data_IF_644011508507
#
_entry.id   IF_644011508507
#
_cell.length_a   1.000
_cell.length_b   1.000
_cell.length_c   1.000
_cell.angle_alpha   90.00
_cell.angle_beta   90.00
_cell.angle_gamma   90.00
#
_symmetry.space_group_name_H-M   'P 1'
#
loop_
_entity.id
_entity.type
_entity.pdbx_description
1 polymer ?
#
# COMPACT_ATOMS: atom_id res chain seq x y z
N UNK A 1 39.83 41.07 6.82
CA UNK A 1 40.36 39.95 6.90
C UNK A 1 39.20 39.24 7.75
N UNK A 2 38.34 38.66 7.83
CA UNK A 2 37.67 37.92 8.26
C UNK A 2 37.26 36.86 8.28
N UNK A 3 37.27 35.73 8.82
CA UNK A 3 36.52 34.50 9.21
C UNK A 3 35.58 33.62 7.94
N UNK A 4 36.52 33.05 7.79
CA UNK A 4 36.18 31.47 6.98
C UNK A 4 36.58 30.96 7.89
N UNK A 5 35.18 31.06 9.67
CA UNK A 5 35.89 29.97 9.95
C UNK A 5 35.78 28.31 9.92
N UNK A 6 36.36 27.46 10.20
CA UNK A 6 35.93 26.17 9.48
C UNK A 6 35.17 25.35 9.46
N UNK A 7 34.82 25.36 8.31
CA UNK A 7 33.17 24.62 8.02
C UNK A 7 33.09 23.55 8.30
N UNK A 8 34.59 22.74 8.77
CA UNK A 8 33.94 21.14 9.42
C UNK A 8 33.82 21.27 10.78
N UNK A 9 34.45 22.25 11.83
CA UNK A 9 34.01 22.73 13.05
C UNK A 9 32.21 23.12 12.59
N UNK A 10 31.97 23.83 12.47
CA UNK A 10 30.50 24.34 12.18
C UNK A 10 29.70 23.16 12.08
N UNK A 11 30.11 22.31 10.81
CA UNK A 11 29.06 21.35 10.28
C UNK A 11 29.21 19.97 11.92
N UNK A 12 30.43 19.82 12.93
CA UNK A 12 30.72 19.02 13.26
C UNK A 12 29.64 19.48 14.63
N UNK A 13 29.48 20.90 14.72
CA UNK A 13 28.76 21.54 16.35
C UNK A 13 27.58 21.09 15.77
N UNK A 14 27.13 21.13 14.58
CA UNK A 14 25.69 21.12 14.33
C UNK A 14 25.24 19.40 14.19
N UNK A 15 25.92 18.88 13.70
CA UNK A 15 25.70 17.57 13.86
C UNK A 15 25.75 17.09 15.27
N UNK A 16 26.53 17.39 16.02
CA UNK A 16 26.58 17.12 17.33
C UNK A 16 25.38 17.17 18.06
N UNK A 17 25.27 19.17 17.87
CA UNK A 17 23.62 19.81 18.48
C UNK A 17 22.56 19.05 18.05
N UNK A 18 22.49 18.26 17.28
CA UNK A 18 21.56 17.78 16.28
C UNK A 18 21.18 16.12 16.99
N UNK A 19 22.18 15.39 17.31
CA UNK A 19 22.50 13.90 17.91
C UNK A 19 22.42 14.21 19.26
N UNK A 20 22.39 15.12 20.06
CA UNK A 20 21.68 15.29 21.53
C UNK A 20 20.79 15.62 21.72
N UNK A 21 19.78 16.52 20.88
CA UNK A 21 18.36 17.00 20.46
C UNK A 21 18.01 15.51 20.66
N UNK A 22 18.15 14.70 19.35
CA UNK A 22 18.04 13.43 19.66
C UNK A 22 17.74 12.24 20.44
N UNK A 23 19.00 12.25 20.83
CA UNK A 23 19.36 11.77 22.21
C UNK A 23 18.11 12.20 23.28
N UNK A 24 17.85 13.24 23.58
CA UNK A 24 16.91 13.81 24.19
C UNK A 24 15.37 13.54 24.03
N UNK A 25 15.21 13.47 22.72
CA UNK A 25 13.81 13.39 22.18
C UNK A 25 13.49 11.42 22.18
N UNK A 26 14.73 10.57 22.36
CA UNK A 26 14.57 9.47 21.52
C UNK A 26 14.54 8.27 23.19
N UNK A 27 14.14 9.26 24.58
CA UNK A 27 14.46 8.73 25.81
C UNK A 27 13.31 7.89 26.15
N UNK A 28 12.11 8.29 25.42
CA UNK A 28 10.59 6.81 25.29
C UNK A 28 10.58 5.95 24.47
N UNK A 29 11.80 5.78 23.63
CA UNK A 29 11.35 4.75 22.47
C UNK A 29 12.21 3.62 22.65
N UNK A 30 11.95 2.35 22.63
CA UNK A 30 12.45 1.36 22.71
C UNK A 30 13.36 0.91 21.66
N UNK A 31 11.99 0.67 20.85
CA UNK A 31 12.77 0.23 19.35
C UNK A 31 11.75 1.05 18.29
N UNK A 32 12.08 1.42 17.62
CA UNK A 32 11.98 2.54 16.37
C UNK A 32 11.33 1.24 15.06
N UNK A 33 11.76 0.80 15.27
CA UNK A 33 11.42 -0.44 14.11
C UNK A 33 10.04 -1.02 13.87
N UNK A 34 9.06 -0.95 15.32
CA UNK A 34 7.84 -1.64 15.97
C UNK A 34 7.29 -0.95 14.82
N UNK A 35 7.33 0.82 15.28
CA UNK A 35 6.68 1.86 13.66
C UNK A 35 6.95 2.02 12.09
N UNK A 36 7.44 0.66 12.23
CA UNK A 36 7.30 0.47 10.54
C UNK A 36 6.37 0.15 9.93
N UNK A 37 5.77 0.16 9.10
CA UNK A 37 4.42 -0.39 8.25
C UNK A 37 4.37 -1.63 7.92
N UNK A 38 5.83 -1.94 7.14
CA UNK A 38 5.98 -3.47 7.15
C UNK A 38 6.48 -4.49 8.70
N UNK A 39 6.87 -3.57 9.41
CA UNK A 39 7.19 -4.72 10.57
C UNK A 39 6.21 -5.68 11.41
N UNK A 40 7.05 -7.13 10.70
CA UNK A 40 6.31 -7.98 11.14
C UNK A 40 5.98 -8.17 12.82
N UNK A 41 5.29 -7.64 13.43
CA UNK A 41 4.84 -7.69 15.09
C UNK A 41 4.79 -9.20 15.19
N UNK A 42 5.19 -9.65 16.33
CA UNK A 42 5.27 -11.09 17.17
C UNK A 42 3.68 -11.25 17.58
N UNK A 43 2.90 -10.52 18.04
CA UNK A 43 1.54 -10.70 18.15
C UNK A 43 0.48 -9.67 17.34
N UNK A 44 -0.65 -10.46 16.28
CA UNK A 44 -1.11 -9.84 15.68
C UNK A 44 -2.73 -9.99 16.26
N UNK A 45 -3.79 -8.93 15.91
CA UNK A 45 -5.27 -8.99 16.27
C UNK A 45 -5.49 -10.07 15.35
N UNK A 46 -6.32 -10.70 16.09
CA UNK A 46 -7.03 -11.95 15.22
C UNK A 46 -8.54 -11.73 15.13
N UNK A 47 -8.44 -11.76 13.68
CA UNK A 47 -9.51 -10.91 12.89
C UNK A 47 -10.08 -12.27 12.46
N UNK A 48 -12.09 -12.02 12.44
CA UNK A 48 -12.94 -12.58 12.16
C UNK A 48 -12.56 -13.40 10.61
N UNK A 49 -12.12 -13.14 9.75
CA UNK A 49 -11.26 -13.85 8.20
C UNK A 49 -10.64 -14.59 8.77
N UNK A 50 -9.39 -14.65 9.63
CA UNK A 50 -8.15 -15.35 9.25
C UNK A 50 -8.65 -16.87 9.42
N UNK A 51 -9.69 -17.15 10.80
CA UNK A 51 -10.08 -18.97 10.41
C UNK A 51 -10.44 -19.63 9.10
N UNK A 52 -11.71 -18.81 8.41
CA UNK A 52 -11.68 -19.02 6.79
C UNK A 52 -10.60 -19.37 6.17
N UNK A 53 -9.40 -18.02 6.32
CA UNK A 53 -8.27 -18.43 5.23
C UNK A 53 -7.35 -19.43 5.94
N UNK A 54 -7.23 -19.34 6.99
CA UNK A 54 -6.90 -20.25 7.82
C UNK A 54 -7.15 -22.54 7.33
N UNK A 55 -8.87 -22.16 7.02
CA UNK A 55 -9.41 -23.35 6.75
C UNK A 55 -9.14 -23.70 5.13
N UNK A 56 -9.08 -22.87 4.51
CA UNK A 56 -9.10 -23.02 3.25
C UNK A 56 -7.08 -23.57 2.82
N UNK A 57 -6.64 -22.96 3.50
CA UNK A 57 -5.49 -23.42 3.60
C UNK A 57 -4.64 -24.65 3.74
N UNK A 58 -5.31 -24.67 4.88
CA UNK A 58 -5.23 -26.37 5.56
C UNK A 58 -6.09 -27.54 4.87
N UNK A 59 -6.97 -27.44 4.14
CA UNK A 59 -7.66 -28.12 2.94
C UNK A 59 -6.80 -28.27 1.80
N UNK A 60 -6.19 -27.15 1.29
CA UNK A 60 -5.21 -27.07 0.69
C UNK A 60 -4.21 -28.09 0.76
N UNK A 61 -3.67 -28.47 1.73
CA UNK A 61 -2.43 -28.70 2.62
C UNK A 61 -2.87 -30.48 2.26
N UNK A 62 -3.82 -30.60 2.42
CA UNK A 62 -4.65 -31.90 3.02
C UNK A 62 -4.85 -32.31 1.29
N UNK A 63 -5.82 -32.08 0.97
CA UNK A 63 -6.14 -32.54 -0.43
C UNK A 63 -5.62 -32.27 -2.02
N UNK A 64 -4.58 -31.42 -1.80
CA UNK A 64 -3.60 -30.84 -2.80
C UNK A 64 -4.48 -30.54 -3.96
N UNK A 65 -5.97 -30.19 -3.97
CA UNK A 65 -6.86 -29.08 -4.93
C UNK A 65 -6.97 -27.51 -4.14
N UNK A 66 -6.32 -27.49 -5.46
CA UNK A 66 -6.34 -25.89 -5.21
C UNK A 66 -7.45 -24.88 -4.90
N UNK A 67 -7.30 -24.30 -3.73
CA UNK A 67 -8.86 -23.42 -3.62
C UNK A 67 -7.86 -22.11 -3.74
N UNK A 68 -8.69 -21.33 -4.74
CA UNK A 68 -7.48 -19.93 -5.24
C UNK A 68 -8.98 -18.95 -4.21
N UNK A 69 -8.09 -18.15 -4.09
CA UNK A 69 -8.81 -16.73 -2.56
C UNK A 69 -8.36 -15.29 -3.06
N UNK A 70 -9.83 -14.47 -3.26
CA UNK A 70 -9.12 -13.21 -3.22
C UNK A 70 -9.55 -12.76 -2.19
N UNK A 71 -8.62 -11.80 -1.67
CA UNK A 71 -9.17 -11.18 -0.05
C UNK A 71 -8.98 -9.69 -0.63
N UNK A 72 -9.84 -9.07 -0.11
CA UNK A 72 -10.66 -7.07 -0.70
C UNK A 72 -10.48 -6.87 0.80
N UNK A 73 -10.58 -5.10 0.49
CA UNK A 73 -10.74 -4.35 1.46
C UNK A 73 -9.76 -3.11 1.32
N UNK A 74 -10.20 -2.29 2.47
CA UNK A 74 -9.11 -0.90 2.03
C UNK A 74 -8.01 -0.98 2.57
N UNK A 75 -7.60 0.31 1.89
CA UNK A 75 -5.99 0.55 2.25
C UNK A 75 -5.66 0.50 4.07
N UNK A 76 -4.34 -0.42 4.61
CA UNK A 76 -4.37 -0.39 5.58
C UNK A 76 -5.19 -1.00 6.71
N UNK A 77 -6.14 -2.18 6.12
CA UNK A 77 -6.66 -2.78 6.51
C UNK A 77 -6.13 -4.27 7.43
N UNK A 78 -4.92 -4.23 7.13
CA UNK A 78 -3.91 -5.51 7.48
C UNK A 78 -4.27 -6.61 6.60
N UNK A 79 -4.18 -6.41 5.13
CA UNK A 79 -4.73 -7.70 4.58
C UNK A 79 -3.35 -8.25 4.47
N UNK A 80 -2.25 -8.16 3.72
CA UNK A 80 -1.16 -8.15 3.48
C UNK A 80 0.03 -8.76 4.89
N UNK A 81 0.03 -8.16 6.19
CA UNK A 81 0.29 -8.37 7.14
C UNK A 81 -0.14 -9.77 7.98
N UNK A 82 -1.30 -9.97 7.78
CA UNK A 82 -2.82 -10.95 8.03
C UNK A 82 -1.46 -12.25 7.51
N UNK A 83 -1.94 -12.18 6.25
CA UNK A 83 -1.53 -13.20 5.22
C UNK A 83 -0.02 -13.68 5.30
N UNK A 84 0.46 -12.92 5.66
CA UNK A 84 2.35 -12.91 5.67
C UNK A 84 2.76 -13.97 6.99
N UNK A 85 1.42 -13.40 8.22
CA UNK A 85 1.93 -13.87 9.46
C UNK A 85 1.07 -15.02 9.68
N UNK A 86 -0.08 -15.39 8.84
CA UNK A 86 -0.03 -16.83 8.32
C UNK A 86 0.64 -17.84 7.96
N UNK A 87 1.24 -17.02 7.39
CA UNK A 87 2.35 -18.22 6.08
C UNK A 87 3.69 -18.47 6.92
N UNK A 88 3.95 -17.25 8.08
CA UNK A 88 5.03 -17.10 9.16
C UNK A 88 4.63 -18.70 9.96
N UNK A 89 3.48 -18.42 10.60
CA UNK A 89 2.86 -19.15 11.75
C UNK A 89 2.93 -20.75 10.80
N UNK A 90 2.75 -20.98 9.98
CA UNK A 90 2.57 -22.45 9.43
C UNK A 90 3.99 -22.84 9.15
N UNK A 91 4.62 -22.60 8.90
CA UNK A 91 6.42 -22.60 8.80
C UNK A 91 7.13 -22.93 10.36
N UNK A 92 6.40 -22.15 11.12
CA UNK A 92 7.00 -22.28 12.49
C UNK A 92 6.06 -23.49 13.28
N UNK A 93 5.07 -23.87 12.71
CA UNK A 93 4.55 -25.31 13.10
C UNK A 93 5.30 -26.75 12.89
N UNK A 94 6.27 -26.34 12.20
CA UNK A 94 7.03 -27.87 11.35
C UNK A 94 6.60 -28.71 11.07
N UNK A 95 5.31 -29.33 11.23
CA UNK A 95 4.25 -29.98 10.31
C UNK A 95 3.33 -29.87 9.00
N UNK A 96 3.70 -28.56 8.77
CA UNK A 96 3.29 -28.04 7.46
C UNK A 96 4.43 -27.96 6.04
N UNK A 97 3.69 -28.58 5.27
CA UNK A 97 4.45 -28.40 4.26
C UNK A 97 4.15 -27.36 3.00
N UNK A 98 3.69 -26.76 3.12
CA UNK A 98 2.94 -25.74 2.68
C UNK A 98 4.13 -24.52 2.53
N UNK A 99 4.79 -24.54 1.31
CA UNK A 99 5.65 -22.95 1.10
C UNK A 99 5.11 -21.62 0.48
N UNK A 100 5.21 -20.84 0.17
CA UNK A 100 5.17 -19.52 -0.70
C UNK A 100 5.84 -18.64 -0.98
N UNK A 101 5.70 -18.25 -1.97
CA UNK A 101 6.28 -17.23 -2.49
C UNK A 101 5.11 -15.75 -3.12
N UNK A 102 5.74 -14.75 -2.43
CA UNK A 102 5.29 -13.82 -2.25
C UNK A 102 5.84 -12.62 -2.99
N UNK A 103 4.70 -11.73 -4.28
CA UNK A 103 4.81 -10.36 -5.24
C UNK A 103 3.62 -9.59 -5.29
N UNK A 104 4.58 -8.67 -4.16
CA UNK A 104 3.66 -7.60 -4.87
C UNK A 104 3.52 -6.51 -6.59
N UNK A 105 2.13 -6.78 -7.31
CA UNK A 105 2.26 -6.79 -8.41
C UNK A 105 2.23 -5.21 -8.69
N UNK A 106 2.37 -4.15 -7.94
CA UNK A 106 3.31 -3.10 -7.86
C UNK A 106 4.51 -2.83 -8.48
N UNK A 107 4.99 -3.82 -7.86
CA UNK A 107 6.67 -3.67 -8.48
C UNK A 107 6.78 -4.84 -9.61
N UNK A 108 6.24 -5.40 -9.63
CA UNK A 108 6.16 -6.97 -10.50
C UNK A 108 4.97 -6.57 -11.14
N UNK A 109 4.67 -5.72 -12.29
CA UNK A 109 2.99 -5.31 -13.04
C UNK A 109 2.45 -6.73 -14.30
N UNK A 110 3.72 -7.29 -14.82
CA UNK A 110 3.35 -8.13 -15.70
C UNK A 110 3.82 -9.75 -15.64
N UNK A 111 3.23 -10.07 -16.02
CA UNK A 111 3.29 -11.93 -15.96
C UNK A 111 5.10 -12.42 -16.19
N UNK A 112 5.32 -11.66 -17.56
CA UNK A 112 6.40 -12.13 -17.77
C UNK A 112 8.06 -11.76 -16.76
N UNK A 113 7.41 -10.55 -16.03
CA UNK A 113 8.47 -10.29 -14.47
C UNK A 113 8.10 -11.41 -13.89
N UNK A 114 6.91 -11.93 -13.42
CA UNK A 114 6.36 -12.55 -12.17
C UNK A 114 7.00 -13.99 -12.38
N UNK A 115 7.05 -14.30 -14.10
CA UNK A 115 7.51 -15.55 -13.80
C UNK A 115 9.24 -15.50 -13.35
N UNK A 116 9.85 -14.45 -14.31
CA UNK A 116 11.13 -14.36 -13.70
C UNK A 116 11.53 -13.94 -12.20
N UNK A 117 10.76 -13.39 -11.58
CA UNK A 117 10.77 -13.35 -9.81
C UNK A 117 10.65 -14.34 -9.53
N UNK A 118 9.70 -15.85 -10.04
CA UNK A 118 9.47 -17.02 -9.13
C UNK A 118 10.56 -18.00 -9.77
N UNK A 119 11.19 -17.30 -11.16
CA UNK A 119 12.31 -18.83 -11.17
C UNK A 119 13.63 -18.28 -11.08
N UNK A 120 13.57 -16.68 -10.09
CA UNK A 120 14.76 -16.51 -9.62
C UNK A 120 15.66 -15.92 -11.10
N UNK A 121 15.35 -15.42 -12.27
CA UNK A 121 16.27 -15.15 -13.29
C UNK A 121 16.41 -13.57 -13.09
N UNK A 122 17.76 -13.49 -13.60
CA UNK A 122 18.09 -12.35 -13.43
C UNK A 122 18.21 -11.64 -14.76
N UNK A 123 18.34 -12.96 -15.90
CA UNK A 123 19.03 -12.59 -17.34
C UNK A 123 17.97 -11.93 -18.03
N UNK A 124 18.05 -11.26 -19.07
CA UNK A 124 17.46 -10.31 -19.95
C UNK A 124 17.05 -11.13 -21.37
N UNK A 125 15.55 -10.59 -21.58
CA UNK A 125 15.57 -11.04 -22.83
C UNK A 125 14.74 -12.55 -23.33
N UNK A 126 15.12 -13.35 -22.17
CA UNK A 126 14.49 -15.01 -22.33
C UNK A 126 13.05 -15.02 -23.13
N UNK A 127 12.90 -16.10 -23.44
CA UNK A 127 11.36 -16.29 -24.20
C UNK A 127 10.52 -16.32 -22.94
N UNK A 128 9.12 -16.41 -23.08
CA UNK A 128 8.51 -16.44 -22.26
C UNK A 128 8.00 -17.70 -21.50
N UNK A 129 8.24 -18.98 -22.55
CA UNK A 129 8.08 -20.28 -22.23
C UNK A 129 9.30 -20.77 -21.54
N UNK A 130 10.29 -20.22 -21.35
CA UNK A 130 11.33 -20.85 -20.96
C UNK A 130 11.61 -19.81 -19.64
N UNK A 131 11.17 -18.68 -18.94
CA UNK A 131 10.55 -18.11 -17.94
C UNK A 131 9.65 -18.97 -17.23
N UNK A 132 8.51 -19.64 -17.69
CA UNK A 132 7.18 -20.78 -17.56
C UNK A 132 8.13 -21.65 -17.09
N UNK A 133 8.93 -22.48 -17.57
CA UNK A 133 9.33 -23.71 -17.42
C UNK A 133 10.09 -23.73 -16.26
N UNK A 134 11.01 -22.71 -15.90
CA UNK A 134 11.95 -22.29 -14.98
C UNK A 134 11.09 -21.95 -13.78
N UNK A 135 9.81 -21.42 -13.73
CA UNK A 135 9.08 -21.11 -12.78
C UNK A 135 8.11 -22.19 -12.21
N UNK A 136 8.00 -23.12 -12.92
CA UNK A 136 7.36 -24.42 -12.58
C UNK A 136 7.69 -25.28 -11.72
N UNK A 137 9.32 -25.02 -11.62
CA UNK A 137 9.69 -26.05 -10.83
C UNK A 137 9.54 -25.20 -9.04
N UNK A 138 8.94 -24.62 -9.15
CA UNK A 138 8.62 -24.18 -8.10
C UNK A 138 7.68 -23.69 -7.61
N UNK A 139 6.44 -23.93 -8.65
CA UNK A 139 5.00 -23.73 -8.63
C UNK A 139 4.40 -25.17 -8.35
N UNK A 140 4.90 -25.89 -7.26
CA UNK A 140 4.15 -27.30 -7.04
C UNK A 140 2.89 -27.20 -6.23
N UNK A 141 2.07 -28.47 -6.06
CA UNK A 141 1.50 -28.85 -4.98
C UNK A 141 1.27 -28.24 -3.94
N UNK A 142 2.45 -27.71 -3.23
CA UNK A 142 2.42 -27.27 -1.87
C UNK A 142 2.71 -25.92 -1.94
N UNK A 143 2.52 -25.25 -3.44
CA UNK A 143 2.83 -23.49 -2.99
C UNK A 143 1.47 -23.06 -2.68
N UNK A 144 1.93 -21.82 -2.29
CA UNK A 144 0.88 -20.83 -1.89
C UNK A 144 1.18 -19.50 -2.88
N UNK A 145 0.97 -19.29 -4.14
CA UNK A 145 1.44 -18.01 -5.01
C UNK A 145 0.56 -16.87 -4.21
N UNK A 146 1.38 -15.69 -3.44
CA UNK A 146 0.83 -14.86 -2.67
C UNK A 146 0.79 -13.54 -3.89
N UNK A 147 -0.40 -13.00 -4.43
CA UNK A 147 -0.09 -12.01 -5.76
C UNK A 147 -0.54 -10.60 -5.42
N UNK A 148 0.23 -9.75 -4.26
CA UNK A 148 -0.54 -8.85 -3.43
C UNK A 148 -0.37 -7.04 -4.80
N UNK A 149 -1.48 -6.54 -4.19
CA UNK A 149 -2.17 -5.40 -5.37
C UNK A 149 -1.97 -5.44 -6.52
N UNK A 150 -2.97 -6.47 -6.78
CA UNK A 150 -3.16 -7.18 -8.10
C UNK A 150 -4.19 -6.88 -8.75
N UNK A 151 -4.49 -5.07 -8.00
CA UNK A 151 -4.86 -4.22 -9.13
C UNK A 151 -4.11 -3.64 -10.15
N UNK A 152 -2.83 -3.94 -9.89
CA UNK A 152 -2.00 -3.26 -11.10
C UNK A 152 -1.28 -4.28 -11.80
N UNK A 153 -1.79 -5.48 -12.10
CA UNK A 153 -1.70 -6.06 -13.05
C UNK A 153 -1.61 -5.86 -13.98
N UNK A 154 -0.70 -5.52 -15.47
CA UNK A 154 -0.83 -5.62 -16.39
C UNK A 154 -1.49 -6.19 -17.88
N UNK A 155 -1.81 -7.61 -17.47
CA UNK A 155 -2.06 -8.79 -18.24
C UNK A 155 -2.27 -10.38 -17.04
N UNK A 156 -3.17 -10.77 -17.81
CA UNK A 156 -3.40 -12.42 -16.79
C UNK A 156 -3.09 -13.11 -16.71
N UNK A 157 -1.84 -13.03 -17.86
CA UNK A 157 -1.53 -14.90 -18.67
C UNK A 157 -0.80 -15.50 -17.14
N UNK A 158 -0.01 -15.17 -15.97
CA UNK A 158 -0.01 -15.53 -14.62
C UNK A 158 -1.69 -16.29 -14.33
N UNK A 159 -2.50 -15.47 -13.72
CA UNK A 159 -3.28 -16.74 -13.36
C UNK A 159 -3.67 -17.28 -14.44
N UNK A 160 -4.07 -17.55 -15.59
CA UNK A 160 -4.09 -18.54 -16.04
C UNK A 160 -3.38 -19.03 -16.61
N UNK A 161 -2.17 -19.24 -16.34
CA UNK A 161 -1.13 -20.36 -16.17
C UNK A 161 -1.40 -21.24 -15.39
N UNK A 162 -1.24 -20.51 -13.80
CA UNK A 162 -1.76 -21.23 -12.50
C UNK A 162 -3.01 -21.74 -12.57
N UNK A 163 -4.29 -21.36 -12.91
CA UNK A 163 -5.08 -22.12 -12.39
C UNK A 163 -5.63 -23.24 -13.65
N UNK A 164 -4.65 -23.13 -14.69
CA UNK A 164 -4.68 -23.99 -16.12
C UNK A 164 -3.68 -25.72 -15.69
N UNK A 165 -2.65 -25.03 -15.52
CA UNK A 165 -1.13 -25.84 -15.45
C UNK A 165 -0.42 -25.89 -14.36
N UNK A 166 -0.72 -25.59 -13.22
CA UNK A 166 -0.41 -26.09 -11.92
C UNK A 166 -1.09 -26.46 -10.78
N UNK A 167 -0.73 -26.69 -9.95
CA UNK A 167 -1.20 -27.30 -9.04
C UNK A 167 -1.36 -26.29 -7.34
N UNK A 168 -0.39 -24.56 -8.30
CA UNK A 168 -0.66 -23.90 -6.92
C UNK A 168 -1.33 -23.35 -6.74
N UNK A 169 -1.57 -22.78 -5.17
CA UNK A 169 -2.86 -22.12 -4.85
C UNK A 169 -2.34 -20.80 -4.93
N UNK A 170 -3.58 -19.80 -5.44
CA UNK A 170 -3.46 -18.34 -5.26
C UNK A 170 -4.12 -17.83 -4.19
N UNK A 171 -3.31 -16.81 -4.06
CA UNK A 171 -3.93 -15.80 -2.87
C UNK A 171 -4.01 -14.53 -3.21
N UNK A 172 -4.64 -14.03 -3.94
CA UNK A 172 -4.72 -12.15 -4.43
C UNK A 172 -5.37 -11.37 -3.75
N UNK A 173 -4.63 -10.20 -3.76
CA UNK A 173 -4.71 -9.28 -2.60
C UNK A 173 -5.32 -7.91 -3.51
N UNK A 174 -6.39 -7.28 -2.61
CA UNK A 174 -6.74 -6.12 -3.69
C UNK A 174 -7.67 -5.18 -3.14
N UNK A 175 -7.05 -3.92 -3.33
CA UNK A 175 -8.14 -2.86 -3.17
C UNK A 175 -9.93 -2.61 -3.41
N UNK A 176 -9.39 -3.20 -4.63
CA UNK A 176 -11.09 -3.15 -5.46
C UNK A 176 -11.81 -3.94 -5.24
N UNK A 177 -13.26 -3.99 -4.56
CA UNK A 177 -14.34 -4.47 -4.42
C UNK A 177 -14.68 -5.60 -5.80
N UNK A 178 -14.81 -4.76 -6.89
CA UNK A 178 -15.08 -5.38 -8.14
C UNK A 178 -14.49 -5.72 -9.01
N UNK A 179 -12.96 -5.86 -8.43
CA UNK A 179 -11.44 -6.23 -9.29
C UNK A 179 -11.82 -7.55 -10.37
N UNK A 180 -12.03 -8.63 -9.47
CA UNK A 180 -12.68 -10.01 -10.03
C UNK A 180 -13.65 -9.94 -11.30
N UNK A 181 -14.70 -9.20 -10.91
CA UNK A 181 -16.65 -9.34 -11.64
C UNK A 181 -15.81 -8.04 -12.95
N UNK A 182 -15.10 -7.07 -12.77
CA UNK A 182 -14.10 -6.50 -13.69
C UNK A 182 -13.14 -6.52 -15.06
N UNK A 183 -12.92 -7.97 -14.41
CA UNK A 183 -11.33 -8.42 -15.52
C UNK A 183 -12.24 -8.80 -16.56
N UNK A 184 -11.26 -8.43 -17.73
CA UNK A 184 -11.83 -8.16 -18.79
C UNK A 184 -11.32 -9.80 -19.84
N UNK A 185 -10.97 -10.71 -18.95
CA UNK A 185 -10.32 -11.90 -19.40
C UNK A 185 -11.48 -13.16 -18.72
N UNK A 186 -12.33 -13.42 -19.97
CA UNK A 186 -13.63 -14.65 -19.46
C UNK A 186 -12.54 -15.84 -19.19
N UNK A 187 -11.88 -16.92 -20.23
CA UNK A 187 -10.59 -17.26 -19.66
C UNK A 187 -9.92 -17.52 -18.19
N UNK A 188 -10.20 -16.34 -17.71
CA UNK A 188 -9.55 -16.24 -16.52
C UNK A 188 -10.47 -16.57 -15.23
N UNK A 189 -11.22 -15.83 -15.37
CA UNK A 189 -12.38 -15.90 -14.57
C UNK A 189 -12.74 -17.25 -14.83
N UNK A 190 -13.40 -18.07 -15.74
CA UNK A 190 -13.82 -19.27 -15.64
C UNK A 190 -12.92 -20.52 -15.17
N UNK A 191 -11.64 -20.07 -15.04
CA UNK A 191 -10.75 -20.92 -14.62
C UNK A 191 -10.58 -20.45 -13.31
N UNK A 192 -10.54 -19.12 -12.46
CA UNK A 192 -9.89 -18.87 -11.52
C UNK A 192 -10.70 -19.31 -10.09
N UNK A 193 -12.51 -19.06 -10.59
CA UNK A 193 -13.28 -19.26 -9.67
C UNK A 193 -12.90 -19.38 -7.78
N UNK A 194 -13.06 -17.78 -7.64
CA UNK A 194 -11.92 -17.71 -6.39
C UNK A 194 -13.00 -17.72 -5.25
N UNK A 195 -12.69 -18.28 -4.29
CA UNK A 195 -13.62 -17.71 -2.61
C UNK A 195 -12.66 -16.24 -2.43
N UNK A 196 -13.86 -15.57 -2.04
CA UNK A 196 -14.05 -14.22 -1.52
C UNK A 196 -14.21 -13.84 0.31
N UNK A 197 -12.68 -13.03 0.05
CA UNK A 197 -12.81 -12.98 1.47
C UNK A 197 -12.82 -11.27 1.66
N UNK A 198 -13.57 -11.03 2.11
CA UNK A 198 -13.92 -9.47 2.70
C UNK A 198 -12.90 -8.46 3.97
N UNK A 199 -12.07 -8.35 4.29
CA UNK A 199 -11.25 -7.78 5.33
C UNK A 199 -12.31 -6.36 5.95
N UNK A 200 -13.18 -6.44 6.38
CA UNK A 200 -13.66 -5.12 7.03
C UNK A 200 -12.70 -3.94 7.56
N UNK A 201 -13.04 -2.93 7.44
CA UNK A 201 -12.26 -1.80 8.17
C UNK A 201 -12.16 -2.17 9.75
N UNK A 202 -10.73 -1.50 10.51
CA UNK A 202 -10.76 -1.90 11.75
C UNK A 202 -11.59 -1.03 12.29
N UNK A 203 -12.65 -1.52 13.83
CA UNK A 203 -13.26 -0.65 14.35
C UNK A 203 -12.11 0.32 15.32
N UNK A 204 -12.79 0.99 16.31
CA UNK A 204 -12.16 1.69 17.28
C UNK A 204 -11.18 0.49 18.29
N UNK A 205 -11.87 -0.23 18.99
CA UNK A 205 -11.28 -0.87 19.53
C UNK A 205 -10.32 -1.92 18.98
N UNK A 206 -10.71 -2.52 17.73
CA UNK A 206 -9.32 -3.47 16.88
C UNK A 206 -8.15 -2.09 17.30
N UNK A 207 -8.26 -1.08 16.11
CA UNK A 207 -7.38 -0.12 16.35
C UNK A 207 -6.45 -0.07 17.05
N UNK A 208 -7.12 0.48 18.50
CA UNK A 208 -6.56 0.47 19.65
C UNK A 208 -5.69 -0.13 20.29
N UNK A 209 -6.29 -1.95 19.99
CA UNK A 209 -5.73 -3.08 20.23
C UNK A 209 -4.04 -3.41 19.48
N UNK A 210 -4.55 -2.82 18.19
CA UNK A 210 -3.47 -2.60 17.61
C UNK A 210 -2.32 -1.74 17.81
N UNK A 211 -2.62 -0.88 17.85
CA UNK A 211 -1.99 0.77 18.58
C UNK A 211 -0.87 0.07 19.84
N UNK A 212 -1.58 -0.69 20.49
CA UNK A 212 -1.20 -0.57 22.00
C UNK A 212 -0.28 -1.60 21.84
N UNK A 213 -0.62 -2.83 21.35
CA UNK A 213 0.42 -3.61 20.72
C UNK A 213 2.00 -3.04 20.42
N UNK A 214 1.80 -2.22 19.35
CA UNK A 214 3.42 -1.67 19.03
C UNK A 214 3.85 -0.52 20.02
N UNK A 215 2.63 0.19 20.56
CA UNK A 215 3.26 0.88 22.02
C UNK A 215 4.23 0.30 23.13
N UNK A 216 3.41 -0.84 23.60
CA UNK A 216 4.02 -1.95 24.65
C UNK A 216 5.56 -2.27 24.06
N UNK A 217 5.29 -2.59 22.84
CA UNK A 217 6.42 -3.04 21.87
C UNK A 217 7.52 -2.24 21.49
N UNK A 218 7.35 -0.99 21.42
CA UNK A 218 8.23 0.31 20.81
C UNK A 218 8.57 1.72 21.81
N UNK A 219 7.61 1.60 22.70
CA UNK A 219 7.59 2.93 23.91
C UNK A 219 7.70 2.19 25.44
N UNK A 220 8.44 2.69 26.11
CA UNK A 220 8.86 2.45 27.98
C UNK A 220 7.74 3.32 28.55
N UNK A 221 6.83 4.48 27.89
CA UNK A 221 6.11 4.79 28.34
C UNK A 221 4.82 5.68 27.54
N UNK A 222 3.59 5.57 27.51
CA UNK A 222 2.22 6.04 26.33
C UNK A 222 1.19 5.84 27.31
N UNK A 223 0.00 6.91 26.85
CA UNK A 223 -1.16 6.90 28.06
C UNK A 223 -2.30 6.41 26.74
N UNK A 224 -3.12 5.69 27.47
CA UNK A 224 -4.20 5.08 27.16
C UNK A 224 -5.02 5.90 26.71
N UNK A 225 -5.79 6.80 27.54
CA UNK A 225 -6.21 7.79 26.88
C UNK A 225 -6.18 8.72 25.46
N UNK A 226 -4.72 8.81 25.63
CA UNK A 226 -4.51 9.19 23.92
C UNK A 226 -4.26 8.34 23.11
N UNK A 227 -4.28 6.61 22.88
CA UNK A 227 -4.51 5.65 22.14
C UNK A 227 -5.99 5.11 22.02
N UNK A 228 -6.60 6.15 23.06
CA UNK A 228 -8.31 5.71 22.42
C UNK A 228 -8.96 7.05 21.61
N UNK A 229 -8.22 8.22 21.91
CA UNK A 229 -8.75 8.98 20.99
C UNK A 229 -8.06 8.87 19.34
N UNK A 230 -6.78 8.51 19.68
CA UNK A 230 -5.74 8.60 18.46
C UNK A 230 -6.66 7.22 17.79
N UNK A 231 -7.17 6.40 18.05
CA UNK A 231 -8.21 5.33 17.37
C UNK A 231 -9.28 5.45 16.57
N UNK A 232 -9.91 6.61 17.61
CA UNK A 232 -11.25 7.24 17.40
C UNK A 232 -10.71 8.21 16.43
N UNK A 233 -10.33 8.85 16.05
CA UNK A 233 -10.12 10.31 14.95
C UNK A 233 -10.16 9.23 13.73
N UNK A 234 -9.02 8.61 13.62
CA UNK A 234 -8.54 7.70 13.12
C UNK A 234 -9.20 6.69 12.05
N UNK A 235 -10.00 5.87 12.87
CA UNK A 235 -11.62 5.19 12.29
C UNK A 235 -12.64 6.34 11.95
N UNK A 236 -12.99 7.27 12.18
CA UNK A 236 -13.65 8.44 11.88
C UNK A 236 -13.48 8.75 10.55
N UNK A 237 -12.03 9.31 10.49
CA UNK A 237 -11.82 10.60 9.78
C UNK A 237 -10.75 9.97 8.71
N UNK A 238 -9.71 9.01 8.59
CA UNK A 238 -9.59 8.46 8.01
C UNK A 238 -9.43 6.84 7.83
N UNK A 239 -10.55 6.67 7.53
CA UNK A 239 -11.44 5.12 6.99
C UNK A 239 -10.58 4.14 7.46
N UNK A 240 -9.87 4.13 8.72
CA UNK A 240 -9.47 3.29 10.02
C UNK A 240 -8.03 2.68 9.23
N UNK A 241 -7.48 3.70 8.79
CA UNK A 241 -5.90 3.32 8.01
C UNK A 241 -4.81 2.94 9.24
N UNK A 242 -4.79 1.82 9.72
CA UNK A 242 -3.83 1.79 10.87
C UNK A 242 -2.05 2.73 10.33
N UNK A 243 -1.99 2.33 9.44
CA UNK A 243 -0.82 3.45 9.05
C UNK A 243 -0.88 4.47 9.46
N UNK A 244 -1.41 5.51 9.36
CA UNK A 244 -1.17 6.61 9.78
C UNK A 244 -1.42 6.30 11.19
N UNK A 245 -1.71 5.66 12.13
CA UNK A 245 -2.24 5.36 13.28
C UNK A 245 -0.79 4.92 13.98
N UNK A 246 -0.01 4.20 13.42
CA UNK A 246 1.28 3.63 13.38
C UNK A 246 2.35 4.71 13.45
N UNK A 247 2.16 5.58 12.58
CA UNK A 247 3.03 6.65 12.34
C UNK A 247 2.97 8.00 13.31
N UNK A 248 1.55 7.79 13.82
CA UNK A 248 1.16 9.18 14.86
C UNK A 248 1.75 8.76 15.91
N UNK A 249 1.30 7.34 16.60
CA UNK A 249 2.15 6.98 17.75
C UNK A 249 3.29 7.54 17.97
N UNK A 250 4.35 6.77 16.50
CA UNK A 250 6.02 7.10 16.33
C UNK A 250 5.90 8.80 16.97
N UNK A 251 5.48 9.67 16.34
CA UNK A 251 5.57 11.07 16.63
C UNK A 251 5.31 11.18 18.21
N UNK A 252 4.20 10.90 18.63
CA UNK A 252 3.87 10.95 19.95
C UNK A 252 4.85 10.66 20.53
N UNK A 253 4.95 8.52 20.51
CA UNK A 253 6.52 8.32 21.47
C UNK A 253 7.92 9.17 21.48
N UNK A 254 8.29 9.49 20.50
CA UNK A 254 9.69 10.54 20.25
C UNK A 254 9.10 11.73 20.82
N UNK A 255 7.80 12.38 21.00
CA UNK A 255 7.60 13.93 21.56
C UNK A 255 7.57 13.61 22.89
N UNK A 256 6.68 12.42 23.64
CA UNK A 256 6.85 12.07 25.00
C UNK A 256 5.38 13.14 25.27
N UNK A 257 4.71 13.61 24.54
CA UNK A 257 3.54 14.79 24.64
C UNK A 257 1.97 13.23 24.48
N UNK A 258 1.47 13.25 24.86
CA UNK A 258 0.16 13.04 24.72
C UNK A 258 -0.88 13.65 25.49
N UNK A 259 -0.87 14.63 25.35
CA UNK A 259 -2.30 15.68 24.81
C UNK A 259 -3.05 15.49 23.91
N UNK A 260 -3.93 16.22 23.99
CA UNK A 260 -5.22 16.25 22.83
C UNK A 260 -4.41 16.97 21.53
N UNK A 261 -3.86 17.82 21.79
CA UNK A 261 -3.23 18.83 21.22
C UNK A 261 -2.20 18.14 19.97
N UNK A 262 -1.04 17.78 20.95
CA UNK A 262 -0.09 16.88 19.95
C UNK A 262 -0.91 15.12 19.28
N UNK A 263 -1.73 14.42 19.97
CA UNK A 263 -2.46 13.53 19.16
C UNK A 263 -3.27 14.09 17.67
N UNK A 264 -4.04 15.42 17.34
CA UNK A 264 -4.16 16.04 16.28
C UNK A 264 -3.04 16.71 15.60
N UNK A 265 -2.04 16.83 16.46
CA UNK A 265 -0.63 16.71 15.16
C UNK A 265 -0.16 15.66 14.82
N UNK A 266 0.11 14.64 16.05
CA UNK A 266 0.63 13.79 15.00
C UNK A 266 0.02 12.93 14.11
N UNK A 267 -1.25 12.86 14.01
CA UNK A 267 -2.15 12.40 13.08
C UNK A 267 -1.76 12.88 11.94
N UNK A 268 -2.50 14.42 11.63
CA UNK A 268 -2.06 15.44 10.61
C UNK A 268 -0.28 15.31 10.11
N UNK A 269 1.15 14.81 10.68
CA UNK A 269 1.52 14.69 10.37
C UNK A 269 1.75 13.45 9.73
N UNK A 270 1.37 12.35 10.04
CA UNK A 270 1.69 10.89 10.11
C UNK A 270 0.74 10.73 8.27
N UNK A 271 -0.62 11.39 8.73
CA UNK A 271 -1.17 11.46 6.89
C UNK A 271 -0.41 12.37 6.35
N UNK A 272 0.44 13.32 6.26
CA UNK A 272 1.26 13.96 5.06
C UNK A 272 2.31 12.82 4.98
N UNK A 273 2.75 12.31 5.52
CA UNK A 273 3.84 11.04 5.03
C UNK A 273 3.20 10.15 4.52
N UNK A 274 2.06 9.77 4.93
CA UNK A 274 1.23 8.49 4.33
C UNK A 274 0.76 8.70 2.59
N UNK A 275 0.57 9.69 2.83
CA UNK A 275 0.05 10.47 1.64
C UNK A 275 1.60 10.82 0.80
N UNK A 276 1.98 11.19 1.43
CA UNK A 276 3.50 12.07 0.43
C UNK A 276 4.46 10.59 0.05
N UNK A 277 4.56 9.54 0.76
CA UNK A 277 4.70 8.19 0.41
C UNK A 277 4.24 7.52 -1.07
N UNK A 278 2.72 7.54 -0.71
CA UNK A 278 2.52 7.49 -2.05
C UNK A 278 2.25 8.36 -3.08
N UNK A 279 2.40 9.51 -3.18
CA UNK A 279 2.32 10.81 -4.37
C UNK A 279 4.38 10.83 -5.13
N UNK A 280 5.25 10.36 -3.72
CA UNK A 280 6.46 9.98 -4.35
C UNK A 280 6.41 8.75 -5.52
N UNK A 281 5.71 8.24 -5.54
CA UNK A 281 5.58 6.66 -6.43
C UNK A 281 4.97 6.85 -7.48
N UNK A 282 4.34 8.34 -7.93
CA UNK A 282 3.60 8.47 -9.01
C UNK A 282 4.75 8.99 -9.83
N UNK A 283 3.68 8.47 -11.66
CA UNK A 283 4.67 9.06 -12.76
C UNK A 283 4.45 10.40 -12.65
N UNK A 284 5.67 11.03 -13.07
CA UNK A 284 5.30 12.64 -13.42
C UNK A 284 3.56 12.67 -14.36
N UNK A 285 3.49 12.06 -15.25
CA UNK A 285 2.23 12.33 -16.05
C UNK A 285 1.11 12.36 -14.98
N UNK A 286 0.94 11.35 -13.89
CA UNK A 286 -0.11 11.26 -13.01
C UNK A 286 0.10 12.57 -11.75
N UNK A 287 1.05 12.70 -11.72
CA UNK A 287 1.48 13.85 -10.55
C UNK A 287 0.61 15.27 -11.25
N UNK A 288 1.16 15.70 -12.65
CA UNK A 288 0.39 16.59 -13.29
C UNK A 288 -1.03 16.73 -13.54
N UNK A 289 -1.48 15.36 -13.80
CA UNK A 289 -2.71 14.95 -13.55
C UNK A 289 -3.46 15.49 -12.56
N UNK A 290 -2.65 15.26 -11.64
CA UNK A 290 -3.46 15.36 -10.24
C UNK A 290 -3.72 16.61 -10.03
N UNK A 291 -2.17 17.26 -10.13
CA UNK A 291 -2.37 19.12 -9.48
C UNK A 291 -3.50 19.48 -10.79
N UNK A 292 -3.69 18.98 -11.71
CA UNK A 292 -4.83 19.83 -12.50
C UNK A 292 -6.22 19.07 -11.80
N UNK A 293 -6.33 18.62 -11.42
CA UNK A 293 -7.66 18.03 -11.46
C UNK A 293 -8.08 18.51 -9.50
N UNK A 294 -6.91 18.65 -8.90
CA UNK A 294 -7.07 19.75 -8.01
C UNK A 294 -7.41 21.55 -8.47
N UNK A 295 -6.84 22.03 -8.98
CA UNK A 295 -7.36 22.85 -9.65
C UNK A 295 -8.78 23.07 -10.68
N UNK A 296 -8.64 22.15 -11.13
CA UNK A 296 -10.00 22.29 -12.05
C UNK A 296 -10.70 20.85 -11.53
N UNK A 297 -11.63 20.66 -10.75
CA UNK A 297 -12.52 19.28 -10.10
C UNK A 297 -12.82 18.76 -11.38
N UNK A 298 -13.53 19.52 -12.51
CA UNK A 298 -14.14 18.79 -13.66
C UNK A 298 -13.14 18.62 -14.57
N UNK A 299 -13.37 17.43 -14.91
CA UNK A 299 -12.37 16.84 -15.92
C UNK A 299 -12.13 16.63 -17.35
N UNK A 300 -12.69 17.41 -18.18
CA UNK A 300 -12.71 18.07 -18.90
C UNK A 300 -11.94 19.72 -19.09
N UNK A 301 -12.27 20.33 -18.46
CA UNK A 301 -11.62 21.59 -18.13
C UNK A 301 -10.23 21.33 -17.30
N UNK A 302 -9.77 20.44 -16.44
CA UNK A 302 -8.29 19.93 -16.05
C UNK A 302 -7.96 19.39 -17.18
N UNK A 303 -8.14 18.55 -18.30
CA UNK A 303 -7.94 18.05 -19.63
C UNK A 303 -7.38 19.49 -20.55
N UNK A 304 -8.63 20.55 -20.94
CA UNK A 304 -8.30 21.39 -21.49
C UNK A 304 -6.73 22.36 -21.02
N UNK A 305 -6.74 22.38 -19.44
CA UNK A 305 -5.33 23.17 -19.18
C UNK A 305 -4.38 22.54 -19.24
N UNK A 306 -4.19 21.11 -19.36
CA UNK A 306 -3.18 20.26 -19.51
C UNK A 306 -2.67 20.18 -20.89
N UNK A 307 -3.68 20.39 -21.94
CA UNK A 307 -3.31 19.90 -23.13
C UNK A 307 -2.78 21.30 -23.89
N UNK A 308 -3.12 22.88 -22.95
CA UNK A 308 -2.55 24.45 -23.05
C UNK A 308 -1.28 24.24 -22.82
N UNK A 309 -0.87 23.39 -21.91
CA UNK A 309 0.15 23.20 -20.77
C UNK A 309 1.60 23.02 -21.94
N UNK A 310 2.56 23.93 -21.92
CA UNK A 310 4.02 23.19 -22.37
C UNK A 310 5.06 22.47 -21.88
N UNK A 311 4.35 21.91 -20.75
CA UNK A 311 5.18 20.57 -20.02
C UNK A 311 5.43 19.05 -20.93
N UNK A 312 6.45 19.24 -20.74
CA UNK A 312 7.27 17.78 -21.51
C UNK A 312 6.45 16.69 -21.18
N UNK A 313 5.84 16.43 -20.17
CA UNK A 313 5.31 15.53 -19.55
C UNK A 313 3.75 15.37 -20.09
N UNK A 314 3.28 16.06 -20.64
CA UNK A 314 1.96 16.02 -20.84
C UNK A 314 1.58 16.60 -22.12
N UNK A 315 2.90 17.04 -23.16
CA UNK A 315 2.53 17.55 -24.17
C UNK A 315 2.03 16.02 -24.92
N UNK A 316 0.96 16.45 -25.99
CA UNK A 316 0.46 15.61 -26.78
C UNK A 316 -0.57 14.52 -26.28
N UNK A 317 -0.74 14.74 -24.72
CA UNK A 317 -1.37 13.86 -23.87
C UNK A 317 -2.64 13.91 -24.70
N UNK A 318 -3.79 12.81 -24.90
CA UNK A 318 -4.57 12.33 -25.93
C UNK A 318 -5.60 12.40 -24.07
N UNK A 319 -7.10 12.72 -24.52
CA UNK A 319 -7.88 12.43 -23.50
C UNK A 319 -8.09 10.97 -22.96
N UNK A 320 -8.18 10.11 -23.57
CA UNK A 320 -8.11 9.12 -23.00
C UNK A 320 -6.65 8.33 -22.01
N UNK A 321 -6.01 9.09 -22.50
CA UNK A 321 -4.99 8.70 -21.61
C UNK A 321 -4.39 9.59 -20.13
N UNK A 322 -5.71 11.22 -20.29
CA UNK A 322 -5.38 11.72 -19.17
C UNK A 322 -6.83 10.99 -18.49
N UNK A 323 -7.66 10.00 -18.97
CA UNK A 323 -8.69 9.49 -17.67
C UNK A 323 -7.98 8.10 -17.33
N UNK A 324 -7.19 7.64 -18.39
CA UNK A 324 -6.63 6.60 -17.82
C UNK A 324 -5.70 6.92 -16.55
N UNK A 325 -5.08 8.13 -16.43
CA UNK A 325 -4.19 8.56 -15.14
C UNK A 325 -5.19 8.81 -14.01
N UNK A 326 -5.98 10.02 -14.60
CA UNK A 326 -7.27 10.01 -13.61
C UNK A 326 -7.90 8.84 -12.78
N UNK A 327 -8.53 7.82 -13.39
CA UNK A 327 -8.77 6.68 -13.33
C UNK A 327 -7.48 5.69 -12.08
N UNK A 328 -6.35 6.16 -12.49
CA UNK A 328 -4.80 5.47 -11.89
C UNK A 328 -5.19 6.17 -10.32
N UNK A 329 -5.62 7.61 -10.52
CA UNK A 329 -5.13 8.04 -9.17
C UNK A 329 -6.87 7.92 -8.07
N UNK A 330 -7.59 7.89 -9.09
CA UNK A 330 -8.92 7.07 -8.22
C UNK A 330 -8.51 5.78 -7.66
N UNK A 331 -7.82 4.30 -8.48
CA UNK A 331 -7.46 3.38 -7.65
C UNK A 331 -6.34 3.57 -6.69
N UNK A 332 -5.64 4.05 -6.84
CA UNK A 332 -4.93 4.81 -5.46
C UNK A 332 -5.72 5.22 -4.20
N UNK A 333 -6.86 5.65 -4.43
CA UNK A 333 -7.55 6.41 -3.13
C UNK A 333 -7.42 7.69 -3.25
N UNK A 334 -6.72 8.28 -4.07
CA UNK A 334 -6.26 9.88 -4.20
C UNK A 334 -7.39 10.72 -4.20
N UNK A 335 -8.36 10.50 -5.30
CA UNK A 335 -9.66 11.20 -5.34
C UNK A 335 -10.82 9.85 -5.68
N UNK A 336 -11.93 10.48 -5.74
CA UNK A 336 -13.10 10.25 -6.33
C UNK A 336 -13.69 10.45 -7.81
N UNK A 337 -13.50 9.82 -8.73
CA UNK A 337 -14.52 10.37 -10.31
C UNK A 337 -15.87 10.08 -10.15
N UNK A 338 -16.70 11.73 -9.80
CA UNK A 338 -17.90 11.71 -9.64
C UNK A 338 -18.78 11.72 -10.97
N UNK A 339 -20.07 10.98 -11.62
CA UNK A 339 -20.61 11.70 -12.32
C UNK A 339 -21.67 12.60 -12.34
N UNK A 340 -21.47 13.93 -12.90
CA UNK A 340 -22.15 14.49 -12.59
C UNK A 340 -22.89 15.09 -13.61
N UNK A 341 -24.10 15.67 -13.55
CA UNK A 341 -25.07 15.98 -14.77
C UNK A 341 -24.86 17.25 -15.09
N UNK A 342 -24.53 17.96 -16.61
CA UNK A 342 -24.18 19.02 -16.85
C UNK A 342 -25.67 19.27 -17.52
N UNK A 343 -26.69 19.55 -17.55
CA UNK A 343 -27.88 19.63 -18.76
C UNK A 343 -28.03 17.99 -19.03
N UNK A 344 -27.79 18.01 -20.46
CA UNK A 344 -27.86 16.76 -20.79
C UNK A 344 -27.32 16.11 -21.31
N UNK A 345 -25.85 16.40 -20.68
CA UNK A 345 -24.65 15.22 -20.71
C UNK A 345 -24.20 15.39 -19.39
N UNK A 346 -23.39 14.24 -18.96
CA UNK A 346 -22.74 13.80 -17.88
C UNK A 346 -20.98 14.26 -17.87
N UNK A 347 -20.49 15.25 -17.14
CA UNK A 347 -19.15 14.89 -16.49
C UNK A 347 -19.09 14.59 -15.89
N UNK A 348 -17.85 14.36 -15.69
CA UNK A 348 -16.72 13.91 -14.38
C UNK A 348 -16.08 14.75 -13.97
N UNK A 349 -16.70 14.88 -12.11
CA UNK A 349 -16.05 15.39 -11.47
C UNK A 349 -14.66 14.72 -10.20
N UNK A 350 -13.62 15.60 -10.18
CA UNK A 350 -12.59 14.73 -9.06
C UNK A 350 -12.63 15.37 -7.78
N UNK A 351 -13.17 14.51 -6.66
CA UNK A 351 -13.22 14.55 -5.52
C UNK A 351 -11.99 14.40 -4.83
N UNK A 352 -11.37 15.55 -4.05
CA UNK A 352 -9.86 14.81 -3.36
C UNK A 352 -10.21 14.28 -1.97
N UNK A 353 -9.30 12.91 -2.43
CA UNK A 353 -9.76 12.31 -0.62
C UNK A 353 -8.48 12.45 0.04
N UNK A 354 -6.85 13.49 -0.53
CA UNK A 354 -6.19 13.57 0.24
C UNK A 354 -6.38 14.30 1.61
N UNK A 355 -5.56 14.50 2.59
CA UNK A 355 -6.01 15.38 3.71
C UNK A 355 -5.66 16.78 3.59
N UNK A 356 -4.39 17.37 2.18
CA UNK A 356 -3.94 18.55 2.30
C UNK A 356 -3.28 18.20 0.95
N UNK A 357 -4.04 19.03 -0.02
CA UNK A 357 -3.63 19.32 -1.58
C UNK A 357 -2.65 20.52 -1.83
N UNK A 358 -1.82 20.79 -1.06
CA UNK A 358 -0.03 21.41 -1.29
C UNK A 358 0.84 21.11 -1.38
N UNK A 359 0.51 19.28 -0.63
CA UNK A 359 1.73 18.73 -0.95
C UNK A 359 1.58 17.65 -2.10
N UNK A 360 0.97 17.86 -2.86
CA UNK A 360 1.29 17.67 -4.64
C UNK A 360 1.84 18.79 -5.40
N UNK A 361 1.53 19.84 -4.87
CA UNK A 361 1.57 21.51 -5.55
C UNK A 361 3.67 21.04 -4.88
N UNK A 362 3.72 20.51 -3.55
CA UNK A 362 5.29 20.74 -2.90
C UNK A 362 5.85 19.70 -3.09
N UNK A 363 5.66 18.22 -3.91
CA UNK A 363 6.27 17.26 -4.40
C UNK A 363 6.28 17.29 -5.96
N UNK A 364 5.62 18.42 -6.85
CA UNK A 364 5.79 18.68 -8.10
C UNK A 364 7.24 19.91 -8.34
N UNK A 365 7.19 21.00 -7.21
CA UNK A 365 8.31 21.88 -6.99
C UNK A 365 9.75 20.96 -6.77
N UNK A 366 9.32 20.24 -6.01
CA UNK A 366 10.60 18.78 -5.50
C UNK A 366 11.55 18.33 -6.89
N UNK A 367 10.22 17.90 -7.42
CA UNK A 367 10.83 17.14 -8.84
C UNK A 367 11.55 17.87 -9.96
N UNK A 368 11.11 19.31 -10.09
CA UNK A 368 11.06 20.34 -11.11
C UNK A 368 11.59 21.40 -10.94
N UNK A 369 12.25 21.74 -9.68
CA UNK A 369 13.26 22.61 -9.05
C UNK A 369 14.22 21.75 -8.71
N UNK A 370 15.24 21.94 -10.11
CA UNK A 370 16.17 21.65 -10.11
C UNK A 370 17.20 23.05 -10.76
#
# INVERSE_FOLDING_TARGET
>A
MSGIGNMDEALTRIIKSSRDKKDEEATNVKDVSVFDTNYATKKILVREEIPKISDDIAEYEKFRIPRHVIIYGSKGSGKTLTILSICQALKGDGRSIVDHIYINCREVPTSYKIYAKIGNTTQKGLPVQELRETADKFLTDHTLLILDEVDFLKDFDILYHITRFTKSNLILLTQKVYWYQNMSDESVKSSLQPDNIFFKDYNTDQLSQILALRAEAGLNNYSQEALALLSTLIVKEYRSDARIGIKALSILGKSNKWDDKNVYYAIRQASLEVEGDTLKNLSDKDLMVFHSLIKYTDTNKAFNAIAKSDSLYTRGMSKPTFLQSATHLQNLGLLSLIKKRSGRFYTLEAQMLISDTDIVSNELKRRYQE
#
